data_IF_517208148514
#
_entry.id   IF_517208148514
#
_cell.length_a   1.000
_cell.length_b   1.000
_cell.length_c   1.000
_cell.angle_alpha   90.00
_cell.angle_beta   90.00
_cell.angle_gamma   90.00
#
_symmetry.space_group_name_H-M   'P 1'
#
loop_
_entity.id
_entity.type
_entity.pdbx_description
1 polymer ?
#
# COMPACT_ATOMS: atom_id res chain seq x y z
N UNK A 1 -14.87 -5.70 14.27
CA UNK A 1 -14.67 -3.94 14.85
C UNK A 1 -14.13 -4.12 15.80
N UNK A 2 -14.17 -4.92 16.89
CA UNK A 2 -13.31 -5.13 18.34
C UNK A 2 -11.72 -5.06 18.06
N UNK A 3 -11.03 -4.87 16.91
CA UNK A 3 -9.40 -5.16 16.78
C UNK A 3 -9.13 -3.45 16.97
N UNK A 4 -7.71 -4.05 17.72
CA UNK A 4 -6.51 -2.83 17.58
C UNK A 4 -6.22 -2.07 16.18
N UNK A 5 -7.15 -0.86 16.12
CA UNK A 5 -6.63 -0.34 14.72
C UNK A 5 -5.28 0.16 14.24
N UNK A 6 -4.56 0.51 15.24
CA UNK A 6 -3.40 1.08 15.05
C UNK A 6 -2.22 -0.86 14.71
N UNK A 7 -2.39 -1.55 15.34
CA UNK A 7 -2.23 -2.90 15.21
C UNK A 7 -2.42 -3.29 13.93
N UNK A 8 -3.47 -3.02 13.96
CA UNK A 8 -3.79 -3.50 12.11
C UNK A 8 -3.70 -2.88 11.17
N UNK A 9 -3.76 -1.43 11.21
CA UNK A 9 -3.08 -0.77 9.99
C UNK A 9 -1.61 -1.17 10.24
N UNK A 10 -0.70 -1.02 11.31
CA UNK A 10 0.76 -1.34 10.94
C UNK A 10 0.86 -2.86 10.18
N UNK A 11 0.31 -4.18 11.04
CA UNK A 11 0.16 -5.22 9.57
C UNK A 11 -0.38 -4.75 8.35
N UNK A 12 -1.18 -4.53 7.68
CA UNK A 12 -1.78 -4.25 6.62
C UNK A 12 -0.72 -3.17 5.95
N UNK A 13 0.46 -2.72 6.27
CA UNK A 13 1.26 -1.49 5.58
C UNK A 13 1.94 -2.94 5.32
N UNK A 14 2.79 -3.75 6.23
CA UNK A 14 3.82 -4.69 6.31
C UNK A 14 3.38 -5.35 5.51
N UNK A 15 2.38 -6.00 5.55
CA UNK A 15 1.66 -6.96 4.66
C UNK A 15 1.95 -6.68 2.74
N UNK A 16 1.43 -5.34 2.55
CA UNK A 16 1.44 -4.96 1.38
C UNK A 16 3.15 -4.45 0.81
N UNK A 17 3.59 -3.83 1.22
CA UNK A 17 4.67 -3.00 1.09
C UNK A 17 5.81 -4.08 1.46
N UNK A 18 5.95 -4.46 2.36
CA UNK A 18 7.51 -5.27 2.42
C UNK A 18 7.72 -5.77 0.95
N UNK A 19 9.13 -5.64 1.01
CA UNK A 19 9.69 -6.21 -0.33
C UNK A 19 9.08 -5.67 -1.37
N UNK A 20 9.11 -3.83 -1.44
CA UNK A 20 8.60 -3.56 -2.08
C UNK A 20 7.30 -3.78 -2.86
N UNK A 21 6.60 -4.84 -2.11
CA UNK A 21 4.60 -5.21 -2.87
C UNK A 21 5.08 -6.32 -3.53
N UNK A 22 6.43 -6.76 -3.66
CA UNK A 22 6.54 -8.34 -4.69
C UNK A 22 6.32 -9.17 -3.58
N UNK A 23 5.90 -9.21 -2.53
CA UNK A 23 6.16 -10.69 -2.06
C UNK A 23 5.24 -11.52 -2.62
N UNK A 24 5.51 -12.88 -2.38
CA UNK A 24 4.23 -14.25 -3.01
C UNK A 24 2.93 -13.83 -1.99
N UNK A 25 3.65 -13.54 -0.80
CA UNK A 25 2.09 -13.64 0.33
C UNK A 25 1.01 -12.02 0.78
N UNK A 26 1.97 -11.14 -0.36
CA UNK A 26 1.56 -9.78 -0.37
C UNK A 26 -0.34 -9.97 0.16
N UNK A 27 -0.49 -8.84 1.06
CA UNK A 27 -2.08 -8.97 1.27
C UNK A 27 -2.59 -7.98 0.46
N UNK A 28 -3.19 -7.95 -1.09
CA UNK A 28 -3.57 -7.34 -1.29
C UNK A 28 -4.93 -6.84 -2.03
N UNK A 29 -5.77 -7.35 -1.28
CA UNK A 29 -7.11 -7.13 -0.88
C UNK A 29 -7.15 -7.36 0.27
N UNK A 30 -8.23 -6.48 1.08
CA UNK A 30 -8.44 -5.87 2.31
C UNK A 30 -10.07 -5.68 2.58
N UNK A 31 -10.47 -6.57 3.33
CA UNK A 31 -11.78 -6.77 3.73
C UNK A 31 -11.89 -5.84 5.63
N UNK A 32 -12.37 -4.80 5.38
CA UNK A 32 -12.97 -4.00 5.83
C UNK A 32 -14.44 -3.76 6.85
N UNK A 33 -14.92 -3.82 7.95
CA UNK A 33 -16.45 -3.98 8.50
C UNK A 33 -16.45 -2.58 8.06
N UNK A 34 -18.06 -2.34 7.91
CA UNK A 34 -18.17 -1.35 7.72
C UNK A 34 -18.20 -0.29 8.33
N UNK A 35 -18.30 -0.47 9.96
CA UNK A 35 -18.63 0.05 11.22
C UNK A 35 -17.01 0.95 11.54
N UNK A 36 -16.41 0.29 10.90
CA UNK A 36 -14.73 0.90 11.65
C UNK A 36 -14.32 1.81 9.74
N UNK A 37 -14.64 1.46 8.93
CA UNK A 37 -14.47 1.34 7.53
C UNK A 37 -13.61 2.78 7.53
N UNK A 38 -14.37 3.95 7.82
CA UNK A 38 -13.88 5.52 7.66
C UNK A 38 -12.67 5.48 8.51
N UNK A 39 -12.49 5.34 9.82
CA UNK A 39 -11.89 5.38 10.92
C UNK A 39 -10.69 4.33 10.33
N UNK A 40 -10.92 3.51 9.92
CA UNK A 40 -9.30 2.58 9.60
C UNK A 40 -8.87 3.39 8.05
N UNK A 41 -10.16 3.50 7.46
CA UNK A 41 -8.87 3.98 5.77
C UNK A 41 -8.29 5.16 6.04
N UNK A 42 -8.80 6.29 7.22
CA UNK A 42 -8.24 7.78 6.86
C UNK A 42 -6.58 7.06 7.85
N UNK A 43 -6.84 6.18 8.53
CA UNK A 43 -5.68 6.24 9.11
C UNK A 43 -4.43 4.95 8.18
N UNK A 44 -4.89 4.33 7.47
CA UNK A 44 -4.11 3.29 6.49
C UNK A 44 -4.10 4.59 5.67
N UNK A 45 -4.40 5.30 5.28
CA UNK A 45 -4.02 6.23 4.01
C UNK A 45 -3.42 7.11 4.66
N UNK A 46 -3.36 7.79 5.92
CA UNK A 46 -2.07 8.86 6.77
C UNK A 46 -1.05 7.98 6.72
N UNK A 47 -0.68 6.83 7.43
CA UNK A 47 0.46 6.17 7.36
C UNK A 47 1.30 5.06 6.52
N UNK A 48 0.26 5.28 5.27
CA UNK A 48 0.74 4.80 3.70
C UNK A 48 1.42 6.51 3.12
N UNK A 49 1.14 7.56 2.93
CA UNK A 49 1.21 8.54 2.69
C UNK A 49 2.62 8.74 3.46
N UNK A 50 3.04 8.12 4.70
CA UNK A 50 4.79 8.69 5.28
C UNK A 50 5.52 7.68 4.91
N UNK A 51 5.10 6.95 3.81
CA UNK A 51 6.75 5.42 3.67
C UNK A 51 7.39 6.51 2.90
N UNK A 52 8.65 5.93 3.51
CA UNK A 52 9.81 6.46 2.39
C UNK A 52 10.16 5.52 1.53
N UNK A 53 9.29 6.08 0.24
CA UNK A 53 10.14 5.13 -1.05
C UNK A 53 11.55 6.20 -1.55
N UNK A 54 12.71 5.30 -1.74
CA UNK A 54 14.08 6.17 -2.38
C UNK A 54 14.97 4.97 -2.41
N UNK A 55 15.84 5.08 -2.48
CA UNK A 55 17.37 5.02 -2.98
C UNK A 55 17.97 4.01 -1.69
N UNK A 56 17.64 2.28 -1.95
CA UNK A 56 17.96 1.25 -0.69
C UNK A 56 19.29 1.71 -0.28
N UNK A 57 20.47 2.60 -0.50
CA UNK A 57 21.47 2.63 0.43
C UNK A 57 21.15 4.13 1.33
N UNK A 58 20.02 4.44 1.35
CA UNK A 58 19.37 5.41 1.99
C UNK A 58 19.18 5.11 3.25
N UNK A 59 19.26 4.96 4.76
CA UNK A 59 18.99 3.73 5.73
C UNK A 59 17.64 4.72 6.54
N UNK A 60 17.12 5.62 6.05
CA UNK A 60 15.65 6.33 6.01
C UNK A 60 14.80 5.62 5.23
N UNK A 61 15.30 5.24 4.03
CA UNK A 61 14.25 4.42 3.31
C UNK A 61 13.61 3.18 3.68
N UNK A 62 12.71 3.09 3.36
CA UNK A 62 11.23 2.13 4.09
C UNK A 62 11.51 0.83 3.02
N UNK A 63 10.79 1.70 1.67
CA UNK A 63 10.43 0.62 0.45
C UNK A 63 11.67 0.96 -0.68
N UNK A 64 12.37 0.43 -1.42
CA UNK A 64 12.96 0.35 -2.61
C UNK A 64 12.08 0.44 -3.77
N UNK A 65 12.76 0.61 -4.89
CA UNK A 65 12.21 0.63 -5.86
C UNK A 65 12.06 -1.12 -6.90
N UNK A 66 11.31 -0.81 -7.84
CA UNK A 66 10.85 -2.04 -8.11
C UNK A 66 12.42 -2.66 -9.45
N UNK A 67 12.18 -4.19 -9.49
CA UNK A 67 13.01 -4.17 -10.08
C UNK A 67 13.87 -3.53 -11.54
N UNK A 68 13.24 -3.28 -12.41
CA UNK A 68 13.43 -2.58 -13.87
C UNK A 68 11.63 -1.90 -14.62
N UNK A 69 12.88 -1.36 -15.15
CA UNK A 69 11.78 -0.35 -15.99
C UNK A 69 10.67 -0.57 -16.58
N UNK A 70 10.73 -1.72 -16.89
CA UNK A 70 9.55 -2.65 -17.57
C UNK A 70 8.53 -3.01 -16.48
N UNK A 71 8.78 -3.98 -15.63
CA UNK A 71 7.94 -3.72 -14.19
C UNK A 71 6.99 -3.07 -14.00
N UNK A 72 7.88 -1.74 -13.89
CA UNK A 72 7.45 -0.08 -13.14
C UNK A 72 6.17 -0.06 -14.46
N UNK A 73 6.49 0.06 -15.60
CA UNK A 73 5.23 0.57 -16.57
C UNK A 73 4.31 -0.54 -16.40
N UNK A 74 4.58 -1.77 -16.22
CA UNK A 74 3.72 -3.21 -15.75
C UNK A 74 3.05 -2.22 -15.10
N UNK A 75 3.26 -2.14 -13.29
CA UNK A 75 2.43 -1.94 -12.41
C UNK A 75 1.91 -0.45 -12.51
N UNK A 76 2.08 0.42 -12.99
CA UNK A 76 1.11 1.54 -13.26
C UNK A 76 0.17 1.51 -14.80
N UNK A 77 0.39 0.61 -15.48
CA UNK A 77 -1.04 0.54 -16.62
C UNK A 77 -1.78 -0.44 -15.78
N UNK A 78 -1.41 -1.26 -14.49
CA UNK A 78 -2.24 -1.77 -13.46
C UNK A 78 -3.23 -0.83 -12.77
N UNK A 79 -2.41 0.23 -12.20
CA UNK A 79 -3.15 0.96 -11.35
C UNK A 79 -3.76 2.01 -12.39
N UNK A 80 -3.81 2.65 -13.74
CA UNK A 80 -4.47 3.08 -14.42
C UNK A 80 -5.65 2.42 -15.18
N UNK A 81 -5.39 1.02 -14.96
CA UNK A 81 -6.55 -0.14 -15.93
C UNK A 81 -7.86 0.16 -14.42
N UNK A 82 -7.19 0.37 -12.92
CA UNK A 82 -7.89 0.25 -11.62
C UNK A 82 -9.00 1.86 -11.72
N UNK A 83 -8.04 3.11 -12.43
CA UNK A 83 -8.57 4.14 -12.47
C UNK A 83 -9.92 4.27 -13.16
N UNK A 84 -9.69 3.56 -14.76
CA UNK A 84 -10.51 3.41 -15.80
C UNK A 84 -11.45 3.07 -15.51
N UNK A 85 -11.54 1.63 -14.64
CA UNK A 85 -13.10 0.88 -13.96
C UNK A 85 -13.53 1.47 -12.99
N UNK A 86 -13.03 2.33 -12.71
CA UNK A 86 -13.75 3.39 -11.25
C UNK A 86 -13.29 2.75 -9.97
N UNK A 87 -11.77 2.71 -9.85
CA UNK A 87 -11.15 2.69 -8.45
C UNK A 87 -10.75 4.21 -8.19
N UNK A 88 -10.80 4.64 -6.82
CA UNK A 88 -10.41 5.64 -6.44
C UNK A 88 -8.85 5.05 -5.78
N UNK A 89 -8.22 5.91 -6.36
CA UNK A 89 -6.92 6.39 -5.46
C UNK A 89 -6.84 6.95 -3.84
N UNK A 90 -6.62 6.54 -3.35
CA UNK A 90 -6.32 7.12 -1.68
C UNK A 90 -5.60 7.87 -1.72
N UNK A 91 -3.96 7.39 -1.75
CA UNK A 91 -2.70 7.44 -1.61
C UNK A 91 -1.79 6.54 -3.39
N UNK A 92 -0.70 7.34 -3.71
CA UNK A 92 0.15 7.15 -4.26
C UNK A 92 -0.10 7.19 -5.52
N UNK A 93 -0.16 6.56 -6.63
CA UNK A 93 -0.50 6.34 -7.75
C UNK A 93 0.22 6.53 -9.19
#
# INVERSE_FOLDING_TARGET
>A
DDADLDHAVNGVLFGIFSSSGESCIAGSRLFVHRGIYDAFMARLADAAAKLRVGDPADERTQMGPLIHEQHRQTVERYVQLGRDEGATVRVGG
#
